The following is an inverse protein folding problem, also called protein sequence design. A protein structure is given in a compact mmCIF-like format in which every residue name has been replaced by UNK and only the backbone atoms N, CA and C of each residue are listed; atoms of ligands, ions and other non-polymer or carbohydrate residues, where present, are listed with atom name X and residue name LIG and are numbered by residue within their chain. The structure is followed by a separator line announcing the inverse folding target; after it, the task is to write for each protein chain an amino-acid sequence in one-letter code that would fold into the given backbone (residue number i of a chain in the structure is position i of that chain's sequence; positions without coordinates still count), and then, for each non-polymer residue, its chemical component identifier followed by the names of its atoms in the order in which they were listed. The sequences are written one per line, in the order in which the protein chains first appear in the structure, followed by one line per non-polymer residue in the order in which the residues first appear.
data_IF_053952403775
#
_entry.id   IF_053952403775
#
_cell.length_a   1.000
_cell.length_b   1.000
_cell.length_c   1.000
_cell.angle_alpha   90.00
_cell.angle_beta   90.00
_cell.angle_gamma   90.00
#
_symmetry.space_group_name_H-M   'P 1'
#
loop_
_entity.id
_entity.type
_entity.pdbx_description
1 polymer ?
#
# COMPACT_ATOMS: atom_id res chain seq x y z
N UNK A 1 26.64 22.61 9.80
CA UNK A 1 26.42 22.37 11.02
C UNK A 1 24.82 21.15 10.62
N UNK A 2 25.11 20.25 10.49
CA UNK A 2 24.32 19.52 10.69
C UNK A 2 23.27 19.21 11.40
N UNK A 3 22.31 19.66 12.04
CA UNK A 3 21.37 19.63 13.02
C UNK A 3 21.37 18.36 13.77
N UNK A 4 21.60 18.88 15.01
CA UNK A 4 21.56 16.94 16.27
C UNK A 4 19.77 16.86 16.55
N UNK A 5 19.16 17.18 15.44
CA UNK A 5 17.77 16.83 15.42
C UNK A 5 17.41 15.53 14.54
N UNK A 6 17.73 15.25 14.01
CA UNK A 6 17.43 14.03 13.02
C UNK A 6 18.11 12.89 13.71
N UNK A 7 17.59 11.50 13.48
CA UNK A 7 17.87 10.53 13.66
C UNK A 7 19.08 10.17 13.23
N UNK A 8 20.30 9.73 14.07
CA UNK A 8 21.35 9.18 14.21
C UNK A 8 21.69 7.85 12.98
N UNK A 9 22.63 8.25 12.39
CA UNK A 9 23.21 7.05 11.49
C UNK A 9 24.57 6.95 11.59
N UNK A 10 25.00 5.68 12.10
CA UNK A 10 26.32 5.21 12.52
C UNK A 10 26.82 4.80 10.97
N UNK A 11 27.11 5.08 10.00
CA UNK A 11 27.70 4.82 8.86
C UNK A 11 29.42 4.98 8.26
N UNK A 12 29.78 4.36 7.45
CA UNK A 12 31.69 4.81 7.20
C UNK A 12 31.45 5.88 6.05
N UNK A 13 30.91 6.03 5.37
CA UNK A 13 30.43 6.67 4.39
C UNK A 13 29.91 8.10 3.97
N UNK A 14 30.68 9.13 4.74
CA UNK A 14 30.18 10.28 4.67
C UNK A 14 28.82 10.62 4.20
N UNK A 15 29.74 10.61 2.14
CA UNK A 15 28.54 10.97 1.47
C UNK A 15 26.74 10.77 1.87
N UNK A 16 26.61 9.39 1.94
CA UNK A 16 26.11 8.82 2.25
C UNK A 16 25.11 9.13 3.32
N UNK A 17 25.91 9.82 4.47
CA UNK A 17 25.32 10.23 5.79
C UNK A 17 24.89 11.83 5.45
N UNK A 18 25.05 12.50 4.59
CA UNK A 18 25.18 13.92 3.80
C UNK A 18 23.77 13.38 3.60
N UNK A 19 23.70 12.73 2.62
CA UNK A 19 22.46 12.38 1.66
C UNK A 19 21.29 11.73 2.69
N UNK A 20 21.03 11.21 3.92
CA UNK A 20 20.00 11.02 4.43
C UNK A 20 19.92 11.97 5.30
N UNK A 21 20.68 13.05 5.93
CA UNK A 21 20.45 14.49 6.10
C UNK A 21 19.70 15.61 5.81
N UNK A 22 19.99 15.20 4.76
CA UNK A 22 19.38 15.91 3.60
C UNK A 22 18.13 15.58 3.22
N UNK A 23 17.85 14.60 3.08
CA UNK A 23 16.54 13.59 3.08
C UNK A 23 15.51 14.46 4.59
N UNK A 24 16.26 14.42 5.65
CA UNK A 24 15.06 14.80 6.58
C UNK A 24 15.41 16.28 6.69
N UNK A 25 16.29 17.38 6.06
CA UNK A 25 15.49 18.52 5.84
C UNK A 25 14.58 18.75 5.29
N UNK A 26 14.71 18.26 3.71
CA UNK A 26 13.23 18.35 2.84
C UNK A 26 12.27 17.81 3.13
N UNK A 27 12.04 16.94 3.95
CA UNK A 27 10.88 16.28 4.60
C UNK A 27 9.92 17.24 5.09
N UNK A 28 10.86 18.23 6.22
CA UNK A 28 10.09 18.75 6.24
C UNK A 28 8.88 20.25 5.94
N UNK A 29 9.23 20.36 4.29
CA UNK A 29 8.69 20.74 3.54
C UNK A 29 7.28 19.87 2.99
N UNK A 30 7.19 19.05 3.47
CA UNK A 30 6.45 18.20 2.96
C UNK A 30 5.06 17.31 3.87
N UNK A 31 5.78 18.36 5.36
CA UNK A 31 4.63 17.47 6.76
C UNK A 31 3.91 18.70 6.63
N UNK A 32 2.23 18.09 6.42
CA UNK A 32 1.61 19.50 6.53
C UNK A 32 0.74 19.19 7.56
N UNK A 33 0.00 20.72 8.00
CA UNK A 33 -0.76 20.50 9.68
C UNK A 33 -1.80 19.69 9.09
N UNK A 34 -2.52 19.57 10.26
CA UNK A 34 -4.12 19.45 10.36
C UNK A 34 -4.89 20.21 9.71
N UNK A 35 -5.97 20.14 9.02
CA UNK A 35 -7.08 21.15 9.20
C UNK A 35 -8.59 19.99 9.30
N UNK A 36 -8.78 20.16 10.41
CA UNK A 36 -10.02 20.10 10.70
C UNK A 36 -11.50 20.58 9.67
N UNK A 37 -11.37 21.58 9.36
CA UNK A 37 -12.02 22.32 8.77
C UNK A 37 -12.72 21.83 7.26
N UNK A 38 -12.26 21.07 6.96
CA UNK A 38 -12.04 19.99 5.58
C UNK A 38 -11.91 18.54 5.92
N UNK A 39 -11.61 18.33 7.66
CA UNK A 39 -12.01 17.10 7.60
C UNK A 39 -11.02 16.26 8.00
N UNK A 40 -9.77 16.54 7.84
CA UNK A 40 -8.29 16.12 7.74
C UNK A 40 -7.89 16.73 9.31
N UNK A 41 -8.31 15.31 9.93
CA UNK A 41 -7.87 16.10 11.32
C UNK A 41 -6.22 15.52 11.76
N UNK A 42 -5.39 15.37 11.21
CA UNK A 42 -4.50 14.91 11.87
C UNK A 42 -3.30 15.46 10.59
N UNK A 43 -1.76 16.01 11.33
CA UNK A 43 -0.72 16.57 10.50
C UNK A 43 -0.07 14.92 9.57
N UNK A 44 0.17 15.35 8.18
CA UNK A 44 0.16 14.55 7.41
C UNK A 44 1.52 14.44 6.02
N UNK A 45 2.02 13.41 5.65
CA UNK A 45 2.76 14.13 4.79
C UNK A 45 1.97 14.42 3.36
N UNK A 46 1.86 15.21 2.39
CA UNK A 46 1.66 15.50 1.06
C UNK A 46 2.99 16.45 0.15
N UNK A 47 2.95 16.03 -1.22
CA UNK A 47 4.01 16.80 -2.13
C UNK A 47 3.85 18.59 -1.88
N UNK A 48 4.62 19.42 -1.51
CA UNK A 48 4.47 20.70 -1.88
C UNK A 48 3.57 21.02 -2.62
N UNK A 49 4.30 20.71 -4.07
CA UNK A 49 2.74 21.41 -5.43
C UNK A 49 1.75 20.50 -5.79
N UNK A 50 1.84 19.85 -4.77
CA UNK A 50 0.29 18.55 -4.14
C UNK A 50 -1.20 19.48 -3.94
N UNK A 51 -2.26 19.47 -4.43
CA UNK A 51 -3.43 19.71 -3.11
C UNK A 51 -3.91 18.44 -2.42
N UNK A 52 -3.54 17.31 -2.65
CA UNK A 52 -3.87 15.83 -2.79
C UNK A 52 -3.37 15.34 -1.24
N UNK A 53 -3.80 14.88 -0.05
CA UNK A 53 -3.57 13.76 0.44
C UNK A 53 -3.99 12.05 0.00
N UNK A 54 -3.07 11.90 0.09
CA UNK A 54 -2.62 10.66 -1.27
C UNK A 54 -2.33 9.00 0.16
N UNK A 55 -2.94 8.33 -0.15
CA UNK A 55 -3.23 6.82 0.33
C UNK A 55 -1.87 6.67 -0.01
N UNK A 56 -1.36 6.24 -1.16
CA UNK A 56 -0.39 5.40 -1.86
C UNK A 56 0.76 6.16 -0.90
N UNK A 57 1.37 7.36 -1.14
CA UNK A 57 2.04 8.07 -0.88
C UNK A 57 2.10 8.14 0.13
N UNK A 58 1.01 8.08 1.96
CA UNK A 58 1.03 7.78 3.04
C UNK A 58 1.51 6.95 3.37
N UNK A 59 1.34 5.67 2.63
CA UNK A 59 1.54 4.19 3.11
C UNK A 59 3.28 4.26 2.54
N UNK A 60 3.63 4.50 1.36
CA UNK A 60 5.07 4.40 1.05
C UNK A 60 6.10 5.10 1.98
N UNK A 61 5.69 6.80 2.48
CA UNK A 61 6.43 7.56 3.14
C UNK A 61 6.53 6.99 4.78
N UNK A 62 5.68 6.15 4.95
CA UNK A 62 5.02 5.66 6.16
C UNK A 62 6.51 4.62 6.73
N UNK A 63 7.36 3.78 5.81
CA UNK A 63 8.38 3.17 6.19
C UNK A 63 9.85 3.96 6.67
N UNK A 64 9.91 5.04 5.87
CA UNK A 64 11.08 6.01 6.57
C UNK A 64 10.69 6.90 7.64
N UNK A 65 9.33 7.82 7.44
CA UNK A 65 8.86 8.42 8.44
C UNK A 65 8.82 7.80 10.10
N UNK A 66 8.88 6.32 10.85
CA UNK A 66 8.68 5.59 11.98
C UNK A 66 10.00 6.04 12.64
N UNK A 67 11.16 6.44 11.22
CA UNK A 67 12.52 6.37 11.94
C UNK A 67 12.41 7.72 12.79
N UNK A 68 11.42 8.67 12.91
CA UNK A 68 11.59 10.21 13.55
C UNK A 68 10.33 10.06 14.22
N UNK A 69 9.20 9.56 14.57
CA UNK A 69 7.85 9.03 14.97
C UNK A 69 7.58 10.46 15.78
N UNK A 70 8.20 10.93 16.67
CA UNK A 70 8.24 12.13 17.26
C UNK A 70 8.05 13.83 16.96
N UNK A 71 8.54 13.44 16.06
CA UNK A 71 8.60 14.45 14.71
C UNK A 71 6.96 14.17 14.17
N UNK A 72 7.07 13.18 13.18
CA UNK A 72 6.41 12.81 12.00
C UNK A 72 5.56 11.45 12.43
N UNK A 73 4.45 11.60 13.42
CA UNK A 73 3.34 10.90 14.09
C UNK A 73 2.36 10.22 12.82
N UNK A 74 3.32 9.14 12.39
CA UNK A 74 2.70 8.16 11.48
C UNK A 74 1.54 7.55 11.15
N UNK A 75 1.10 7.05 12.77
CA UNK A 75 -0.63 6.73 13.30
C UNK A 75 -1.11 7.95 12.84
N UNK A 76 -0.78 8.94 12.95
CA UNK A 76 -1.80 9.80 12.90
C UNK A 76 -2.15 10.51 11.61
N UNK A 77 -1.14 10.22 11.09
CA UNK A 77 -1.39 10.47 9.28
C UNK A 77 -2.21 9.68 8.80
N UNK A 78 -2.00 8.01 9.50
CA UNK A 78 -2.77 7.06 8.54
C UNK A 78 -4.12 7.35 9.32
N UNK A 79 -4.56 7.85 10.27
CA UNK A 79 -5.85 8.14 11.05
C UNK A 79 -6.74 9.30 10.04
N UNK A 80 -6.27 9.90 9.22
CA UNK A 80 -7.33 10.17 8.19
C UNK A 80 -7.90 9.20 7.48
N UNK A 81 -7.05 8.59 6.76
CA UNK A 81 -7.87 8.04 6.48
C UNK A 81 -8.99 6.49 6.94
N UNK A 82 -8.74 6.21 8.20
CA UNK A 82 -9.89 5.42 9.04
C UNK A 82 -10.93 6.51 9.37
N UNK A 83 -10.69 7.83 9.44
CA UNK A 83 -12.02 8.76 10.04
C UNK A 83 -12.50 9.16 8.77
N UNK A 84 -11.64 8.94 7.33
CA UNK A 84 -12.52 9.01 5.75
C UNK A 84 -13.11 8.00 5.44
N UNK A 85 -13.39 6.83 5.67
CA UNK A 85 -13.90 5.71 5.27
C UNK A 85 -15.28 5.48 5.51
N UNK A 86 -15.87 5.28 4.12
CA UNK A 86 -17.26 5.54 4.06
C UNK A 86 -18.22 4.50 4.90
N UNK A 87 -19.24 4.33 5.29
CA UNK A 87 -19.88 3.08 5.83
C UNK A 87 -19.90 2.13 4.70
N UNK A 88 -20.02 1.64 3.37
CA UNK A 88 -19.65 0.88 2.69
C UNK A 88 -18.44 0.00 2.83
N UNK A 89 -16.92 0.67 3.47
CA UNK A 89 -15.75 0.04 3.69
C UNK A 89 -14.86 0.74 2.54
N UNK A 90 -14.89 1.43 1.87
CA UNK A 90 -14.22 2.31 1.18
C UNK A 90 -13.43 3.32 1.87
N UNK A 91 -12.43 3.41 1.49
CA UNK A 91 -11.61 4.19 1.47
C UNK A 91 -10.70 4.55 -0.01
N UNK A 92 -11.40 6.06 -0.12
CA UNK A 92 -10.35 6.65 -1.26
C UNK A 92 -8.69 7.02 -1.47
N UNK A 93 -8.28 6.55 -2.40
CA UNK A 93 -6.91 6.69 -2.84
C UNK A 93 -6.45 8.43 -2.61
N UNK A 94 -7.44 9.16 -2.50
CA UNK A 94 -6.55 10.53 -2.34
C UNK A 94 -7.84 11.65 -1.92
N UNK A 95 -7.35 12.81 -1.41
CA UNK A 95 -8.72 13.57 -0.84
C UNK A 95 -7.98 14.87 -1.47
N UNK A 96 -8.91 15.82 -2.00
CA UNK A 96 -8.63 17.26 -2.15
C UNK A 96 -8.42 17.91 -0.74
N UNK A 97 -7.62 18.38 -0.39
CA UNK A 97 -7.10 19.27 0.92
C UNK A 97 -7.62 20.69 1.12
N UNK A 98 -7.99 21.30 -0.02
CA UNK A 98 -8.87 22.46 0.21
C UNK A 98 -10.15 21.86 0.35
N UNK A 99 -10.71 20.52 0.25
CA UNK A 99 -12.32 20.70 0.17
C UNK A 99 -12.51 19.46 0.62
N UNK A 100 -11.64 18.46 1.43
CA UNK A 100 -12.17 17.32 1.79
C UNK A 100 -12.44 16.21 1.19
N UNK A 101 -12.81 16.21 -0.06
CA UNK A 101 -13.53 15.48 -0.44
C UNK A 101 -12.58 14.54 -1.30
N UNK A 102 -13.12 13.04 -1.87
CA UNK A 102 -12.62 12.47 -2.51
C UNK A 102 -11.94 13.01 -3.72
N UNK A 103 -10.61 12.51 -4.75
CA UNK A 103 -10.76 13.22 -6.05
C UNK A 103 -10.93 12.14 -6.90
N UNK A 104 -12.03 11.84 -7.94
CA UNK A 104 -12.04 10.98 -8.49
C UNK A 104 -12.30 11.38 -10.14
N UNK A 105 -11.29 9.92 -10.62
CA UNK A 105 -11.13 10.66 -12.48
C UNK A 105 -12.17 9.75 -13.20
N UNK A 106 -12.07 10.15 -14.87
CA UNK A 106 -13.11 9.08 -15.44
C UNK A 106 -12.34 7.78 -15.64
N UNK A 107 -10.88 7.65 -15.38
CA UNK A 107 -10.63 6.33 -15.32
C UNK A 107 -10.14 5.75 -14.01
N UNK A 108 -10.74 6.17 -12.93
CA UNK A 108 -10.75 5.75 -11.53
C UNK A 108 -12.13 6.49 -10.73
N UNK A 109 -13.69 6.23 -11.28
CA UNK A 109 -14.72 6.89 -10.75
C UNK A 109 -14.67 6.39 -9.45
N UNK A 110 -14.12 5.35 -9.11
CA UNK A 110 -14.24 5.22 -7.18
C UNK A 110 -13.16 5.08 -6.68
N UNK A 111 -12.18 6.13 -7.52
CA UNK A 111 -10.76 7.10 -6.58
C UNK A 111 -10.04 5.05 -5.72
N UNK A 112 -9.75 4.56 -6.44
CA UNK A 112 -8.90 3.34 -5.74
C UNK A 112 -7.50 3.82 -5.56
N UNK A 113 -6.74 3.12 -4.64
CA UNK A 113 -5.30 2.89 -4.63
C UNK A 113 -4.82 1.68 -3.87
N UNK A 114 -3.59 1.31 -4.20
CA UNK A 114 -2.84 -0.07 -3.80
C UNK A 114 -3.37 -0.12 -2.71
N UNK A 115 -3.89 -1.34 -2.13
CA UNK A 115 -4.47 -1.41 -0.44
C UNK A 115 -3.21 -2.11 0.27
N UNK A 116 -2.68 -0.96 0.45
CA UNK A 116 -1.37 -1.19 1.50
C UNK A 116 -1.18 -1.58 2.97
N UNK A 117 -2.62 -0.59 3.30
CA UNK A 117 -2.63 -0.28 5.17
C UNK A 117 -2.61 -1.31 5.75
N UNK A 118 -2.96 -3.01 5.99
CA UNK A 118 -2.00 -3.54 6.83
C UNK A 118 -0.23 -3.93 6.61
N UNK A 119 0.23 -3.94 5.19
CA UNK A 119 1.42 -3.86 5.47
C UNK A 119 1.78 -2.85 6.66
N UNK A 120 1.54 -1.63 6.20
CA UNK A 120 2.01 -0.21 7.05
C UNK A 120 1.87 -0.61 8.71
N UNK A 121 0.66 -1.06 8.60
CA UNK A 121 -0.15 -1.18 10.53
C UNK A 121 0.80 -2.27 10.85
N UNK A 122 1.52 -3.21 10.09
CA UNK A 122 2.22 -4.29 10.66
C UNK A 122 3.61 -3.63 10.92
N UNK A 123 4.26 -3.10 10.19
CA UNK A 123 5.39 -2.35 10.04
C UNK A 123 5.77 -1.61 11.08
N UNK A 124 4.51 -0.85 11.52
CA UNK A 124 3.99 0.29 12.44
C UNK A 124 4.64 -0.81 13.79
N UNK A 125 3.80 -1.65 14.20
CA UNK A 125 3.62 -2.46 15.30
C UNK A 125 4.59 -2.73 15.73
N UNK A 126 5.86 -3.36 14.78
CA UNK A 126 6.75 -3.99 14.72
C UNK A 126 7.87 -2.73 15.36
N UNK A 127 7.68 -1.54 15.30
CA UNK A 127 8.53 -0.14 15.51
C UNK A 127 7.97 0.46 17.08
N UNK A 128 6.92 0.03 17.11
CA UNK A 128 6.53 1.09 18.57
C UNK A 128 5.68 -0.07 19.33
N UNK A 129 5.63 -1.44 19.07
CA UNK A 129 4.98 -2.22 19.63
C UNK A 129 3.53 -2.50 20.56
N UNK A 130 2.75 -1.16 19.62
CA UNK A 130 1.18 -1.09 20.18
C UNK A 130 0.40 -1.96 19.72
N UNK A 131 -0.01 -3.21 20.56
CA UNK A 131 -1.22 -3.85 20.20
C UNK A 131 -2.47 -3.28 20.11
N UNK A 132 -2.67 -2.08 21.13
CA UNK A 132 -4.26 -1.74 21.11
C UNK A 132 -3.98 -0.76 19.57
N UNK A 133 -3.41 -0.56 18.99
CA UNK A 133 -3.21 0.32 17.86
C UNK A 133 -3.80 -0.79 17.15
N UNK A 134 -3.38 -1.63 16.42
CA UNK A 134 -3.95 -3.08 15.60
C UNK A 134 -5.32 -3.30 16.13
N UNK A 135 -5.27 -3.66 17.35
CA UNK A 135 -7.44 -3.68 17.70
C UNK A 135 -7.77 -2.56 17.07
N UNK A 136 -7.26 -1.43 17.14
CA UNK A 136 -8.26 -0.14 16.84
C UNK A 136 -8.68 -0.29 15.27
N UNK A 137 -7.44 -0.55 14.48
CA UNK A 137 -7.74 -0.11 12.96
C UNK A 137 -8.33 -1.93 12.33
N UNK A 138 -7.99 -2.39 12.64
CA UNK A 138 -8.37 -4.05 12.64
C UNK A 138 -10.21 -4.33 11.74
N UNK A 139 -11.04 -3.15 12.26
CA UNK A 139 -12.42 -3.44 11.64
C UNK A 139 -12.27 -2.62 10.69
N UNK A 140 -11.56 -1.45 10.37
CA UNK A 140 -11.51 -0.76 9.27
C UNK A 140 -10.75 -0.97 8.44
N UNK A 141 -9.86 -2.06 8.35
CA UNK A 141 -8.85 -2.86 7.72
C UNK A 141 -9.76 -3.84 6.58
N UNK A 142 -10.68 -4.65 7.67
CA UNK A 142 -11.43 -5.77 7.20
C UNK A 142 -12.58 -4.64 6.25
N UNK A 143 -13.15 -3.77 6.84
CA UNK A 143 -13.75 -3.11 6.12
C UNK A 143 -13.57 -2.96 4.73
N UNK A 144 -12.40 -2.15 4.57
CA UNK A 144 -11.51 -1.74 3.19
C UNK A 144 -11.05 -2.83 2.50
N UNK A 145 -11.31 -4.47 2.82
CA UNK A 145 -10.84 -5.42 2.16
C UNK A 145 -11.82 -6.14 1.50
N UNK A 146 -12.77 -6.24 2.54
CA UNK A 146 -14.06 -6.81 1.74
C UNK A 146 -14.79 -5.70 1.20
N UNK A 147 -14.77 -4.65 0.95
CA UNK A 147 -15.13 -3.93 0.41
C UNK A 147 -14.64 -3.57 -1.35
N UNK A 148 -13.18 -3.64 -1.39
CA UNK A 148 -12.08 -4.37 -2.26
C UNK A 148 -12.93 -5.73 -3.00
N UNK A 149 -13.16 -6.70 -2.30
CA UNK A 149 -13.52 -8.09 -2.36
C UNK A 149 -15.08 -8.12 -3.09
N UNK A 150 -15.69 -7.54 -2.83
CA UNK A 150 -17.86 -6.94 -3.57
C UNK A 150 -17.44 -6.33 -4.64
N UNK A 151 -16.46 -5.41 -4.72
CA UNK A 151 -16.63 -4.43 -5.68
C UNK A 151 -15.60 -4.63 -6.89
N UNK A 152 -14.62 -5.28 -6.45
CA UNK A 152 -13.44 -5.62 -7.72
C UNK A 152 -13.07 -6.69 -7.86
N UNK A 153 -13.89 -7.94 -7.25
CA UNK A 153 -13.02 -9.66 -7.16
C UNK A 153 -14.23 -10.04 -8.28
N UNK A 154 -13.43 -10.87 -9.52
CA UNK A 154 -14.11 -11.32 -10.24
C UNK A 154 -14.36 -12.86 -10.04
N UNK A 155 -15.61 -13.87 -10.95
CA UNK A 155 -15.32 -14.94 -10.77
C UNK A 155 -14.24 -15.90 -10.89
N UNK A 156 -13.22 -15.35 -11.41
CA UNK A 156 -11.79 -16.44 -11.41
C UNK A 156 -11.13 -15.87 -10.23
N UNK A 157 -11.22 -15.16 -9.40
CA UNK A 157 -11.38 -14.57 -7.97
C UNK A 157 -10.02 -13.69 -8.16
N UNK A 158 -9.51 -13.26 -9.20
CA UNK A 158 -8.88 -12.14 -9.03
C UNK A 158 -9.58 -11.11 -9.23
N UNK A 159 -8.64 -9.76 -9.04
CA UNK A 159 -9.04 -8.40 -9.20
C UNK A 159 -8.68 -7.73 -10.27
N UNK A 160 -9.87 -6.85 -10.66
CA UNK A 160 -9.87 -6.01 -12.25
C UNK A 160 -9.99 -4.64 -11.66
N UNK A 161 -9.59 -3.83 -10.80
CA UNK A 161 -9.70 -2.71 -10.76
C UNK A 161 -9.16 -1.80 -12.19
N UNK A 162 -9.52 -0.59 -12.45
CA UNK A 162 -9.14 0.24 -13.24
C UNK A 162 -7.23 0.66 -13.22
N UNK A 163 -6.90 0.60 -14.51
CA UNK A 163 -5.04 0.94 -14.37
C UNK A 163 -5.02 2.11 -13.62
N UNK A 164 -5.50 3.12 -13.78
CA UNK A 164 -5.24 4.12 -12.66
C UNK A 164 -4.76 3.64 -11.34
N UNK A 165 -5.50 3.06 -10.87
CA UNK A 165 -5.72 2.54 -9.05
C UNK A 165 -4.32 1.77 -8.90
N UNK A 166 -3.42 1.49 -10.02
CA UNK A 166 -2.23 1.10 -9.82
C UNK A 166 -0.80 1.91 -9.42
N UNK A 167 -1.12 3.38 -9.54
CA UNK A 167 -0.02 4.29 -9.75
C UNK A 167 0.94 4.05 -11.08
N UNK A 168 0.14 3.62 -12.15
CA UNK A 168 0.85 3.50 -12.82
C UNK A 168 0.50 3.09 -14.51
N UNK A 169 -0.37 4.40 -14.31
CA UNK A 169 -1.62 4.41 -15.85
C UNK A 169 -0.35 5.00 -17.23
N UNK A 170 0.13 5.06 -16.99
CA UNK A 170 1.37 5.79 -18.12
C UNK A 170 2.24 4.73 -18.38
N UNK A 171 2.09 3.35 -17.84
CA UNK A 171 2.96 1.99 -18.30
C UNK A 171 2.17 1.55 -19.69
N UNK A 172 2.43 0.45 -20.79
CA UNK A 172 1.96 0.69 -21.50
C UNK A 172 1.37 -0.72 -21.71
N UNK A 173 0.47 -0.76 -20.61
CA UNK A 173 -0.13 -1.93 -20.65
C UNK A 173 -1.49 -2.01 -21.16
N UNK A 174 -1.63 -1.57 -22.42
CA UNK A 174 -2.92 -2.25 -23.28
C UNK A 174 -3.69 -3.26 -23.01
N UNK A 175 -4.97 -2.93 -22.75
CA UNK A 175 -6.11 -3.68 -22.50
C UNK A 175 -5.94 -5.16 -21.26
N UNK A 176 -4.60 -4.49 -20.29
CA UNK A 176 -5.35 -5.01 -19.05
C UNK A 176 -6.64 -5.42 -18.67
N UNK A 177 -6.96 -6.43 -18.05
CA UNK A 177 -7.88 -6.87 -17.39
C UNK A 177 -7.54 -6.88 -15.47
N UNK A 178 -6.58 -7.73 -15.38
CA UNK A 178 -6.13 -8.22 -14.18
C UNK A 178 -4.57 -7.63 -14.11
N UNK A 179 -4.28 -6.68 -13.61
CA UNK A 179 -2.94 -5.52 -13.13
C UNK A 179 -2.34 -6.91 -11.87
N UNK A 180 -1.19 -6.98 -12.31
CA UNK A 180 -0.59 -7.99 -11.60
C UNK A 180 0.24 -7.31 -10.12
N UNK A 181 0.62 -5.95 -10.36
CA UNK A 181 0.57 -5.09 -9.01
C UNK A 181 -0.19 -5.19 -8.66
N UNK A 182 -1.79 -4.78 -8.41
CA UNK A 182 -2.54 -5.07 -7.79
C UNK A 182 -3.46 -6.11 -7.17
N UNK A 183 -3.14 -7.36 -8.00
CA UNK A 183 -3.54 -8.51 -7.42
C UNK A 183 -2.86 -8.55 -6.60
N UNK A 184 -1.08 -8.30 -6.47
CA UNK A 184 -0.06 -8.95 -5.72
C UNK A 184 -0.22 -7.74 -4.43
N UNK A 185 -0.75 -6.53 -4.12
CA UNK A 185 -0.85 -6.20 -3.57
C UNK A 185 -2.05 -6.24 -2.40
N UNK A 186 -3.15 -6.19 -3.26
CA UNK A 186 -4.02 -7.55 -2.43
C UNK A 186 -4.08 -8.59 -1.85
N UNK A 187 -2.70 -9.28 -2.36
CA UNK A 187 -1.91 -10.40 -1.43
C UNK A 187 -0.97 -9.94 -0.61
N UNK A 188 -0.48 -8.88 -0.26
CA UNK A 188 0.50 -8.27 0.97
C UNK A 188 -0.53 -8.43 1.41
N UNK A 189 -1.76 -7.29 1.31
CA UNK A 189 -2.82 -6.89 2.14
C UNK A 189 -3.78 -8.07 2.97
N UNK A 190 -3.68 -9.44 2.34
CA UNK A 190 -4.33 -10.28 2.97
C UNK A 190 -3.17 -11.45 4.09
N UNK A 191 -1.65 -11.06 3.38
CA UNK A 191 -1.34 -11.66 4.67
C UNK A 191 -0.38 -11.17 5.70
N UNK A 192 -0.71 -9.41 5.33
CA UNK A 192 -0.74 -8.68 6.49
C UNK A 192 -1.47 -8.54 7.68
N UNK A 193 -2.94 -8.96 7.31
CA UNK A 193 -4.48 -9.20 7.87
C UNK A 193 -4.04 -10.41 9.00
N UNK A 194 -3.65 -11.19 7.68
CA UNK A 194 -3.19 -12.57 8.84
C UNK A 194 -2.29 -12.57 9.99
N UNK A 195 -1.35 -11.25 9.77
CA UNK A 195 -0.16 -11.55 11.08
C UNK A 195 -0.85 -10.78 11.94
N UNK A 196 -1.31 -9.29 11.41
CA UNK A 196 -1.99 -8.50 12.54
C UNK A 196 -3.22 -9.31 13.38
N UNK A 197 -4.17 -10.37 12.56
CA UNK A 197 -4.65 -10.93 13.69
C UNK A 197 -3.73 -12.03 14.67
N UNK A 198 -2.74 -12.66 13.88
CA UNK A 198 -1.70 -13.64 15.05
C UNK A 198 -1.05 -12.48 16.34
N UNK A 199 -0.69 -11.35 15.54
CA UNK A 199 -0.68 -10.24 17.12
C UNK A 199 -1.79 -10.20 17.74
N UNK A 200 -3.16 -9.84 17.46
CA UNK A 200 -4.12 -9.72 18.13
C UNK A 200 -4.60 -11.34 18.95
N UNK A 201 -3.79 -12.29 18.48
CA UNK A 201 -4.03 -13.90 19.05
C UNK A 201 -5.89 -14.18 18.21
N UNK A 202 -6.27 -13.54 17.34
CA UNK A 202 -7.06 -13.91 16.74
C UNK A 202 -6.99 -15.22 15.61
N UNK A 203 -7.22 -16.44 16.06
CA UNK A 203 -7.17 -17.53 14.98
C UNK A 203 -8.05 -17.80 13.70
N UNK A 204 -9.10 -17.24 14.26
CA UNK A 204 -9.87 -17.76 13.34
C UNK A 204 -9.76 -16.69 12.46
N UNK A 205 -9.69 -15.08 12.51
CA UNK A 205 -9.31 -14.04 11.63
C UNK A 205 -8.25 -14.13 10.72
N UNK A 206 -6.99 -14.95 11.60
CA UNK A 206 -5.63 -15.06 10.71
C UNK A 206 -6.26 -16.35 9.94
N UNK A 207 -6.61 -17.07 10.16
CA UNK A 207 -6.68 -18.56 9.16
C UNK A 207 -7.84 -17.89 7.99
N UNK A 208 -8.99 -16.79 7.89
CA UNK A 208 -9.75 -16.38 7.08
C UNK A 208 -8.69 -15.67 5.93
N UNK A 209 -7.68 -14.93 6.18
CA UNK A 209 -6.82 -13.90 5.56
C UNK A 209 -5.75 -14.85 5.08
N UNK A 210 -5.28 -15.84 6.02
CA UNK A 210 -4.32 -16.50 5.16
C UNK A 210 -4.74 -17.39 3.86
N UNK A 211 -6.12 -17.79 4.01
CA UNK A 211 -6.76 -18.58 2.98
C UNK A 211 -7.08 -17.70 1.60
N UNK A 212 -7.17 -16.55 1.95
CA UNK A 212 -7.13 -15.75 0.40
C UNK A 212 -6.05 -15.37 0.02
N UNK A 213 -4.60 -15.26 0.81
CA UNK A 213 -3.42 -15.35 1.00
C UNK A 213 -2.90 -16.38 -0.07
N UNK A 214 -3.17 -17.44 0.39
CA UNK A 214 -3.03 -18.35 -0.45
C UNK A 214 -3.79 -19.01 -1.81
N UNK A 215 -4.87 -18.56 -1.92
CA UNK A 215 -5.94 -18.18 -3.55
C UNK A 215 -4.80 -17.48 -3.92
N UNK A 216 -4.99 -16.11 -3.53
CA UNK A 216 -4.64 -15.35 -4.71
C UNK A 216 -2.85 -15.43 -5.26
N UNK A 217 -1.98 -16.11 -4.32
CA UNK A 217 -1.00 -16.97 -4.36
C UNK A 217 -0.83 -17.60 -5.47
N UNK A 218 -1.93 -18.88 -5.36
CA UNK A 218 -1.55 -19.76 -6.34
C UNK A 218 -2.46 -19.74 -7.81
N UNK A 219 -3.15 -18.52 -7.49
CA UNK A 219 -3.60 -17.76 -9.25
C UNK A 219 -2.57 -17.04 -9.99
N UNK A 220 -2.06 -16.23 -8.87
CA UNK A 220 -0.81 -15.22 -9.32
C UNK A 220 0.21 -16.08 -10.17
N UNK A 221 0.69 -17.07 -9.29
CA UNK A 221 1.59 -18.05 -9.79
C UNK A 221 1.62 -19.19 -10.91
N UNK A 222 -0.08 -19.20 -11.44
CA UNK A 222 -0.55 -20.17 -12.17
C UNK A 222 -0.93 -19.66 -13.57
N UNK A 223 -1.45 -18.51 -13.34
CA UNK A 223 -1.65 -17.87 -14.36
C UNK A 223 -0.94 -16.36 -15.28
N UNK A 224 -0.63 -15.84 -14.13
CA UNK A 224 0.74 -14.39 -14.34
C UNK A 224 2.51 -14.97 -14.59
N UNK A 225 2.86 -15.57 -13.81
CA UNK A 225 4.07 -15.90 -13.92
C UNK A 225 4.02 -17.00 -15.57
N UNK A 226 5.42 -16.28 -15.99
CA UNK A 226 6.10 -16.92 -17.18
C UNK A 226 7.11 -18.06 -17.50
N UNK A 227 6.96 -19.30 -17.14
CA UNK A 227 8.29 -20.03 -17.19
C UNK A 227 9.66 -19.79 -18.59
N UNK A 228 8.93 -19.38 -19.40
CA UNK A 228 10.19 -19.17 -20.31
C UNK A 228 10.40 -17.53 -20.39
N UNK A 229 10.10 -16.57 -20.32
CA UNK A 229 10.42 -15.45 -19.97
C UNK A 229 11.25 -15.16 -18.54
N UNK A 230 10.82 -15.60 -17.16
CA UNK A 230 11.41 -15.89 -16.27
C UNK A 230 10.67 -14.37 -15.58
N UNK A 231 9.26 -14.68 -15.59
CA UNK A 231 8.82 -13.00 -15.02
C UNK A 231 7.20 -13.56 -14.93
N UNK A 232 6.60 -11.91 -14.27
CA UNK A 232 5.52 -12.25 -14.02
C UNK A 232 5.04 -11.14 -15.03
N UNK A 233 3.70 -11.24 -15.53
CA UNK A 233 2.82 -10.68 -16.66
C UNK A 233 1.36 -10.04 -15.65
N UNK A 234 0.78 -8.81 -16.50
CA UNK A 234 -0.56 -9.10 -16.32
C UNK A 234 -1.24 -9.58 -17.01
N UNK A 235 -2.72 -9.90 -17.00
CA UNK A 235 -3.61 -11.17 -17.59
C UNK A 235 -4.73 -9.96 -18.69
N UNK A 236 -4.99 -10.58 -18.70
CA UNK A 236 -5.98 -9.61 -20.50
C UNK A 236 -7.61 -10.22 -19.89
N UNK A 237 -8.66 -10.10 -20.43
CA UNK A 237 -9.89 -10.09 -20.12
C UNK A 237 -9.95 -11.61 -20.22
N UNK A 238 -9.32 -12.22 -20.96
CA UNK A 238 -9.33 -13.59 -21.65
C UNK A 238 -8.88 -14.42 -20.89
N UNK A 239 -7.49 -13.85 -19.41
CA UNK A 239 -6.83 -14.77 -19.04
C UNK A 239 -5.39 -14.50 -19.52
N UNK A 240 -4.99 -14.49 -21.12
CA UNK A 240 -3.51 -14.48 -21.48
C UNK A 240 -2.83 -13.27 -21.20
N UNK A 241 -1.35 -13.63 -20.77
CA UNK A 241 -0.19 -12.50 -20.73
C UNK A 241 -0.40 -11.34 -21.56
N UNK A 242 -0.14 -10.26 -20.96
CA UNK A 242 0.33 -9.21 -21.54
C UNK A 242 1.34 -9.37 -21.68
N UNK A 243 2.04 -9.91 -22.53
CA UNK A 243 3.21 -9.25 -22.92
C UNK A 243 4.26 -8.06 -22.81
N UNK A 244 4.27 -6.94 -21.62
CA UNK A 244 4.84 -6.01 -21.30
C UNK A 244 5.62 -6.24 -20.15
N UNK A 245 6.76 -6.22 -20.02
CA UNK A 245 7.64 -6.36 -18.89
C UNK A 245 7.60 -4.77 -17.99
N UNK A 246 7.19 -4.72 -16.98
CA UNK A 246 7.18 -3.96 -15.96
C UNK A 246 7.71 -3.85 -14.58
N UNK A 247 7.84 -2.53 -14.12
CA UNK A 247 8.33 -2.83 -13.02
C UNK A 247 7.24 -3.42 -11.69
N UNK A 248 6.18 -4.38 -11.77
CA UNK A 248 5.50 -4.85 -11.12
C UNK A 248 5.45 -5.91 -10.71
N UNK A 249 6.81 -6.89 -12.09
CA UNK A 249 6.89 -8.34 -11.55
C UNK A 249 7.66 -8.50 -10.69
N UNK A 250 8.23 -7.27 -9.61
CA UNK A 250 9.63 -7.67 -8.54
C UNK A 250 8.00 -7.22 -7.53
N UNK A 251 6.39 -6.84 -7.02
CA UNK A 251 5.71 -6.86 -6.03
C UNK A 251 5.97 -8.46 -5.57
N UNK A 252 5.63 -9.49 -6.86
CA UNK A 252 5.49 -10.91 -5.99
C UNK A 252 6.51 -11.10 -5.20
N UNK A 253 7.95 -10.75 -4.88
CA UNK A 253 8.98 -11.09 -4.19
C UNK A 253 8.42 -10.71 -2.89
N UNK A 254 7.88 -9.12 -2.57
CA UNK A 254 7.57 -8.57 -1.57
C UNK A 254 6.42 -9.57 -0.81
N UNK A 255 5.76 -10.24 -1.74
CA UNK A 255 4.42 -11.01 -1.21
C UNK A 255 4.91 -12.02 -1.01
N UNK A 256 6.19 -12.31 -0.91
CA UNK A 256 6.42 -14.11 -0.72
C UNK A 256 5.93 -14.69 -1.58
N UNK A 257 5.78 -14.78 -3.29
CA UNK A 257 4.78 -15.86 -3.81
C UNK A 257 5.45 -16.37 -4.83
N UNK A 258 6.66 -15.73 -5.20
CA UNK A 258 7.47 -17.12 -6.00
C UNK A 258 7.98 -18.12 -4.70
N UNK A 259 8.24 -19.47 -5.55
CA UNK A 259 9.14 -20.24 -5.02
C UNK A 259 10.43 -20.16 -5.27
N UNK A 260 11.23 -21.05 -4.47
CA UNK A 260 13.08 -20.96 -5.18
C UNK A 260 13.54 -20.77 -6.19
N UNK A 261 12.43 -21.63 -7.18
CA UNK A 261 13.26 -21.63 -8.49
C UNK A 261 12.77 -20.31 -9.61
N UNK A 262 11.58 -19.91 -9.34
CA UNK A 262 11.30 -18.36 -9.47
C UNK A 262 11.80 -17.21 -9.21
N UNK A 263 12.61 -16.96 -7.89
CA UNK A 263 13.04 -16.34 -7.04
C UNK A 263 14.62 -16.45 -8.01
N UNK A 264 14.68 -17.33 -8.21
CA UNK A 264 16.23 -17.05 -8.99
C UNK A 264 16.42 -16.93 -10.08
N UNK A 265 14.72 -17.03 -10.87
CA UNK A 265 14.29 -16.93 -12.30
C UNK A 265 14.36 -15.24 -12.85
N UNK A 266 13.97 -14.51 -11.67
CA UNK A 266 13.24 -12.97 -11.75
C UNK A 266 14.43 -12.21 -11.52
#
# INVERSE_FOLDING_TARGET
MLKKEFPQIHYYDQDFVDIYDRTWAWMSDFWRKADPAVGIKNPHYAYHEGNSLSLFESCISSFYLVYFNKKYPVHLMLDNFYALQEESGAIRGSYDLETGKPILTEGNPEGLAPPLLAWVEYNLYHKVGAKKRVREVMPSLMAYHDWLADNFKEENGMFAPPLEATMMENAPRDNVKYPLDFNTQVAINALYMSALADILNDKELGFRYKRQYFSLKTRINSLMWDPDDKIYYDLDADENRVKVKTIAAFWPLLAELPNEERFEGL
#
